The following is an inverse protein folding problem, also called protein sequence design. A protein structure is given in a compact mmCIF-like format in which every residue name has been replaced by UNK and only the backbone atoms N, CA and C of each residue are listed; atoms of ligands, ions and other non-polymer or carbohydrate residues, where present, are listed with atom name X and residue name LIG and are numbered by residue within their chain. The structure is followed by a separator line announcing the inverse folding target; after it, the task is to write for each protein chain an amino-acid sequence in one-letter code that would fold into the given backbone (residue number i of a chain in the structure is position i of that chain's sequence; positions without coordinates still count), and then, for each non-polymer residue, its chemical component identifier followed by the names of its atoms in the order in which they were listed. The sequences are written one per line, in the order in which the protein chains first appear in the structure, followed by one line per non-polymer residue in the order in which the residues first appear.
data_IF_985058150439
#
_entry.id   IF_985058150439
#
_cell.length_a   1.000
_cell.length_b   1.000
_cell.length_c   1.000
_cell.angle_alpha   90.00
_cell.angle_beta   90.00
_cell.angle_gamma   90.00
#
_symmetry.space_group_name_H-M   'P 1'
#
loop_
_entity.id
_entity.type
_entity.pdbx_description
1 polymer ?
#
# COMPACT_ATOMS: atom_id res chain seq x y z
N UNK A 1 -22.64 4.06 5.10
CA UNK A 1 -23.49 4.75 4.94
C UNK A 1 -24.32 4.12 3.72
N UNK A 2 -25.91 3.86 4.35
CA UNK A 2 -26.82 3.12 2.80
C UNK A 2 -26.70 3.89 1.30
N UNK A 3 -26.08 2.97 0.14
CA UNK A 3 -26.65 3.19 -0.92
C UNK A 3 -27.96 4.07 -1.23
N UNK A 4 -27.04 5.91 -1.91
CA UNK A 4 -28.54 6.32 -2.16
C UNK A 4 -28.45 6.76 -3.66
N UNK A 5 -27.47 6.60 -4.18
CA UNK A 5 -27.63 7.20 -6.14
C UNK A 5 -27.63 5.23 -6.16
N UNK A 6 -27.67 5.37 -7.77
CA UNK A 6 -28.38 4.51 -8.56
C UNK A 6 -26.53 3.99 -8.49
N UNK A 7 -25.21 5.01 -9.22
CA UNK A 7 -24.15 4.37 -9.33
C UNK A 7 -23.27 3.86 -7.69
N UNK A 8 -23.86 4.54 -6.35
CA UNK A 8 -23.26 3.36 -4.99
C UNK A 8 -23.92 2.53 -5.13
N UNK A 9 -25.35 1.92 -5.71
CA UNK A 9 -26.09 1.24 -5.28
C UNK A 9 -25.07 0.29 -6.27
N UNK A 10 -24.66 0.07 -7.65
CA UNK A 10 -24.00 -0.65 -8.37
C UNK A 10 -22.86 -0.89 -7.66
N UNK A 11 -22.14 0.28 -7.45
CA UNK A 11 -20.48 0.20 -7.06
C UNK A 11 -20.93 -0.93 -5.56
N UNK A 12 -21.10 -0.57 -4.80
CA UNK A 12 -21.91 -1.52 -3.43
C UNK A 12 -21.89 -2.91 -3.89
N UNK A 13 -23.05 -3.28 -4.78
CA UNK A 13 -23.26 -4.77 -5.49
C UNK A 13 -21.64 -5.22 -5.93
N UNK A 14 -20.99 -4.73 -6.74
CA UNK A 14 -19.86 -5.20 -7.47
C UNK A 14 -19.27 -5.12 -6.08
N UNK A 15 -18.94 -4.81 -5.29
CA UNK A 15 -18.03 -4.22 -4.11
C UNK A 15 -18.40 -6.02 -3.47
N UNK A 16 -19.20 -6.41 -3.12
CA UNK A 16 -19.70 -7.79 -2.42
C UNK A 16 -19.75 -9.16 -3.18
N UNK A 17 -19.31 -8.69 -4.64
CA UNK A 17 -18.70 -9.89 -5.39
C UNK A 17 -17.11 -9.67 -5.34
N UNK A 18 -16.70 -9.15 -5.05
CA UNK A 18 -14.93 -9.17 -4.94
C UNK A 18 -14.20 -10.11 -4.14
N UNK A 19 -13.79 -10.66 -4.95
CA UNK A 19 -12.53 -11.99 -4.57
C UNK A 19 -11.88 -11.57 -3.29
N UNK A 20 -11.60 -12.17 -2.25
CA UNK A 20 -10.79 -12.07 -1.05
C UNK A 20 -9.43 -11.73 -1.61
N UNK A 21 -8.34 -11.48 -0.82
CA UNK A 21 -6.77 -11.31 -1.47
C UNK A 21 -6.34 -12.54 -1.29
N UNK A 22 -5.83 -13.22 -2.50
CA UNK A 22 -4.87 -14.63 -2.88
C UNK A 22 -3.78 -14.90 -1.78
N UNK A 23 -3.46 -16.50 -1.41
CA UNK A 23 -2.35 -16.40 -0.75
C UNK A 23 -1.14 -15.87 -1.22
N UNK A 24 -0.43 -15.73 -2.51
CA UNK A 24 0.40 -15.24 -2.98
C UNK A 24 -0.02 -13.84 -3.25
N UNK A 25 -0.72 -12.64 -3.13
CA UNK A 25 -0.61 -11.57 -2.94
C UNK A 25 -0.41 -11.24 -1.50
N UNK A 26 -1.19 -12.03 -0.56
CA UNK A 26 -0.55 -11.61 1.07
C UNK A 26 0.79 -11.69 1.39
N UNK A 27 1.34 -13.41 0.64
CA UNK A 27 2.74 -13.53 1.05
C UNK A 27 3.91 -12.38 0.08
N UNK A 28 3.25 -11.78 -0.87
CA UNK A 28 4.10 -10.52 -1.44
C UNK A 28 4.06 -9.43 -0.92
N UNK A 29 2.90 -9.19 0.26
CA UNK A 29 2.80 -8.12 0.84
C UNK A 29 3.39 -8.32 2.08
N UNK A 30 3.57 -9.22 3.04
CA UNK A 30 4.31 -9.19 3.82
C UNK A 30 5.67 -8.97 3.94
N UNK A 31 5.92 -9.78 2.28
CA UNK A 31 7.80 -9.93 2.33
C UNK A 31 7.91 -8.52 1.73
N UNK A 32 7.81 -7.88 1.17
CA UNK A 32 8.09 -6.26 0.56
C UNK A 32 7.92 -5.20 1.14
N UNK A 33 6.47 -5.24 2.18
CA UNK A 33 5.72 -4.29 2.81
C UNK A 33 6.55 -3.87 4.40
N UNK A 34 6.60 -5.54 5.02
CA UNK A 34 7.34 -5.22 6.65
C UNK A 34 8.95 -5.16 6.74
N UNK A 35 8.93 -4.61 7.34
CA UNK A 35 10.36 -4.83 7.73
C UNK A 35 11.03 -5.94 8.64
N UNK A 36 11.82 -6.39 8.04
CA UNK A 36 12.44 -7.88 8.07
C UNK A 36 13.85 -7.53 8.90
N UNK A 37 13.70 -7.65 10.71
CA UNK A 37 14.34 -7.82 11.28
C UNK A 37 15.21 -8.59 12.04
N UNK A 38 16.45 -8.91 12.51
CA UNK A 38 17.07 -9.77 13.48
C UNK A 38 17.67 -8.94 14.53
N UNK A 39 17.24 -8.95 15.97
CA UNK A 39 17.53 -8.41 17.13
C UNK A 39 19.13 -9.36 17.43
N UNK A 40 19.86 -8.26 17.43
CA UNK A 40 21.04 -8.91 18.35
C UNK A 40 21.10 -8.94 19.96
N UNK A 41 21.45 -9.85 20.43
CA UNK A 41 21.23 -10.22 21.73
C UNK A 41 23.11 -10.45 22.31
N UNK A 42 23.33 -10.60 23.57
CA UNK A 42 24.89 -11.03 23.59
C UNK A 42 25.19 -12.60 23.41
N UNK A 43 24.11 -13.39 22.97
CA UNK A 43 24.22 -14.66 22.84
C UNK A 43 23.69 -15.05 21.24
N UNK A 44 23.85 -14.36 20.71
CA UNK A 44 23.43 -14.30 18.94
C UNK A 44 22.63 -13.31 18.20
N UNK A 45 21.80 -13.58 17.12
CA UNK A 45 20.75 -12.64 16.42
C UNK A 45 19.40 -13.82 16.46
N UNK A 46 18.55 -13.21 16.69
CA UNK A 46 17.33 -13.74 16.43
C UNK A 46 16.41 -12.85 15.57
N UNK A 47 16.17 -13.81 14.15
CA UNK A 47 15.12 -13.88 13.37
C UNK A 47 13.90 -13.36 14.20
N UNK A 48 13.26 -12.14 13.82
CA UNK A 48 11.76 -12.04 14.10
C UNK A 48 10.82 -12.63 13.51
N UNK A 49 10.96 -12.77 12.05
CA UNK A 49 9.93 -13.66 11.33
C UNK A 49 9.77 -14.97 11.85
N UNK A 50 10.86 -15.65 11.41
CA UNK A 50 10.50 -17.63 11.84
C UNK A 50 11.04 -17.46 13.58
N UNK A 51 11.83 -16.49 14.29
CA UNK A 51 12.07 -16.85 15.88
C UNK A 51 13.30 -17.35 15.61
N UNK A 52 13.89 -17.90 14.99
CA UNK A 52 15.27 -19.02 15.01
C UNK A 52 16.15 -18.04 15.48
N UNK A 53 16.90 -18.64 16.35
CA UNK A 53 18.20 -17.60 16.77
C UNK A 53 19.33 -18.20 15.89
N UNK A 54 20.27 -17.13 15.75
CA UNK A 54 21.39 -17.92 15.43
C UNK A 54 22.87 -17.09 15.86
N UNK A 55 24.10 -17.95 15.26
CA UNK A 55 24.88 -16.73 15.77
C UNK A 55 25.44 -15.77 14.48
N UNK A 56 25.63 -14.60 14.98
CA UNK A 56 26.14 -13.60 14.06
C UNK A 56 27.40 -12.72 14.50
N UNK A 57 28.44 -12.59 13.81
CA UNK A 57 29.80 -12.25 14.16
C UNK A 57 29.31 -10.44 14.69
N UNK A 58 29.86 -9.82 15.68
CA UNK A 58 29.87 -8.66 15.99
C UNK A 58 29.90 -7.81 15.07
N UNK A 59 29.20 -6.50 15.18
CA UNK A 59 28.94 -5.53 14.26
C UNK A 59 28.25 -5.43 12.68
N UNK A 60 27.68 -7.54 12.55
CA UNK A 60 27.19 -6.93 10.99
C UNK A 60 25.95 -6.30 11.04
N UNK A 61 25.36 -5.64 10.16
CA UNK A 61 24.20 -4.78 10.16
C UNK A 61 23.33 -5.64 9.19
N UNK A 62 23.67 -6.58 8.49
CA UNK A 62 22.25 -7.35 8.01
C UNK A 62 22.82 -8.65 8.06
N UNK A 63 22.08 -9.54 8.05
CA UNK A 63 22.23 -11.14 8.24
C UNK A 63 21.16 -11.91 7.67
N UNK A 64 21.70 -12.90 6.65
CA UNK A 64 20.42 -14.01 6.56
C UNK A 64 20.31 -14.95 7.23
N UNK A 65 18.61 -15.62 7.68
CA UNK A 65 18.86 -16.41 8.58
C UNK A 65 18.88 -17.30 7.75
N UNK A 66 19.42 -18.20 8.67
CA UNK A 66 19.60 -20.06 8.19
C UNK A 66 18.67 -20.38 8.29
N UNK A 67 17.14 -20.46 8.71
CA UNK A 67 15.57 -21.03 8.55
C UNK A 67 15.29 -20.75 7.33
N UNK A 68 14.71 -19.15 7.80
CA UNK A 68 13.63 -18.72 6.40
C UNK A 68 14.35 -18.37 5.19
N UNK A 69 15.84 -18.18 4.95
CA UNK A 69 16.67 -17.34 4.19
C UNK A 69 16.43 -16.10 3.85
N UNK A 70 15.42 -15.21 4.81
CA UNK A 70 15.18 -13.64 4.58
C UNK A 70 16.35 -13.19 4.98
N UNK A 71 16.85 -12.12 4.49
CA UNK A 71 17.73 -11.03 4.70
C UNK A 71 16.82 -10.24 5.69
N UNK A 72 17.92 -9.99 6.75
CA UNK A 72 17.28 -9.43 8.24
C UNK A 72 18.47 -7.69 7.84
N UNK A 73 17.47 -6.65 8.80
CA UNK A 73 18.64 -6.25 9.20
C UNK A 73 18.73 -6.37 10.55
N UNK A 74 20.01 -6.00 11.18
CA UNK A 74 20.43 -6.42 12.48
C UNK A 74 20.39 -5.15 12.81
N UNK A 75 19.26 -5.40 14.03
CA UNK A 75 19.37 -3.96 15.31
C UNK A 75 19.95 -4.69 16.58
N UNK A 76 20.97 -4.03 17.42
CA UNK A 76 21.66 -3.70 18.49
C UNK A 76 20.65 -3.54 19.54
N UNK A 77 19.66 -4.38 20.24
CA UNK A 77 18.36 -3.93 20.90
C UNK A 77 18.06 -5.07 22.61
N UNK A 78 17.86 -4.66 23.58
CA UNK A 78 17.25 -5.20 24.79
C UNK A 78 15.44 -5.49 24.65
N UNK A 79 15.36 -4.95 23.34
CA UNK A 79 13.30 -5.42 23.13
C UNK A 79 13.82 -6.76 22.83
N UNK A 80 12.60 -7.09 23.01
CA UNK A 80 12.21 -8.54 22.72
C UNK A 80 11.20 -8.53 21.60
N UNK A 81 10.41 -7.35 21.00
CA UNK A 81 9.15 -7.67 20.64
C UNK A 81 9.25 -6.66 19.03
N UNK A 82 8.25 -6.43 18.27
CA UNK A 82 8.19 -5.44 17.05
C UNK A 82 6.71 -5.73 17.12
N UNK A 83 6.55 -4.52 17.07
CA UNK A 83 4.99 -4.56 16.14
C UNK A 83 4.86 -3.60 14.72
N UNK A 84 4.43 -3.85 14.22
CA UNK A 84 4.36 -3.19 12.55
C UNK A 84 2.77 -3.00 12.53
N UNK A 85 2.61 -1.76 12.22
CA UNK A 85 1.06 -1.51 11.76
C UNK A 85 1.13 -0.82 10.16
N UNK A 86 0.34 -0.95 9.21
CA UNK A 86 0.88 -0.43 7.66
C UNK A 86 -0.46 -0.39 6.63
N UNK A 87 -0.80 0.60 6.16
CA UNK A 87 -2.00 0.56 5.23
C UNK A 87 -1.36 0.33 3.91
N UNK A 88 -0.32 -0.06 3.60
CA UNK A 88 0.60 -0.41 2.67
C UNK A 88 0.40 -0.47 1.22
N UNK A 89 -0.50 -1.91 1.42
CA UNK A 89 -0.27 -2.37 0.57
C UNK A 89 -1.77 -2.66 -0.69
N UNK A 90 -1.62 -1.83 -2.14
CA UNK A 90 -2.72 -1.56 -3.24
C UNK A 90 -2.83 -3.09 -3.69
N UNK A 91 -4.11 -3.74 -4.17
CA UNK A 91 -4.48 -4.18 -5.36
C UNK A 91 -5.13 -3.40 -6.55
N UNK A 92 -4.93 -3.48 -7.71
CA UNK A 92 -5.17 -2.75 -8.64
C UNK A 92 -5.93 -3.18 -9.66
N UNK A 93 -7.22 -3.34 -10.06
CA UNK A 93 -8.05 -3.94 -10.68
C UNK A 93 -8.92 -3.33 -11.98
N UNK A 94 -9.54 -3.66 -12.79
CA UNK A 94 -10.62 -3.69 -13.27
C UNK A 94 -11.81 -4.24 -13.16
N UNK A 95 -13.41 -3.36 -12.72
CA UNK A 95 -14.23 -4.43 -12.82
C UNK A 95 -15.61 -3.53 -13.08
N UNK A 96 -16.18 -4.27 -14.59
CA UNK A 96 -16.62 -3.92 -15.89
C UNK A 96 -15.84 -2.08 -16.07
N UNK A 97 -16.82 -1.05 -15.76
CA UNK A 97 -16.30 0.33 -16.65
C UNK A 97 -15.62 0.61 -15.51
N UNK A 98 -14.95 0.03 -14.80
CA UNK A 98 -14.85 0.67 -13.49
C UNK A 98 -13.09 0.74 -13.44
N UNK A 99 -12.21 1.69 -12.85
CA UNK A 99 -10.86 0.94 -12.21
C UNK A 99 -11.06 1.25 -10.69
N UNK A 100 -10.85 -0.13 -10.47
CA UNK A 100 -10.95 -0.38 -8.77
C UNK A 100 -9.58 -0.33 -8.47
N UNK A 101 -9.30 0.35 -6.82
CA UNK A 101 -8.19 0.38 -5.96
C UNK A 101 -8.19 -0.11 -4.70
N UNK A 102 -7.93 -1.41 -4.48
CA UNK A 102 -8.43 -1.91 -3.36
C UNK A 102 -7.32 -1.83 -2.49
N UNK A 103 -7.56 -1.24 -0.93
CA UNK A 103 -6.06 -1.13 0.03
C UNK A 103 -6.09 -2.07 1.21
N UNK A 104 -5.12 -2.66 1.76
CA UNK A 104 -5.30 -3.46 2.29
C UNK A 104 -3.91 -2.55 3.85
N UNK A 105 -4.52 -3.16 4.90
CA UNK A 105 -3.55 -2.55 5.71
C UNK A 105 -3.18 -3.85 6.39
N UNK A 106 -1.78 -3.96 6.56
CA UNK A 106 -1.24 -5.04 7.49
C UNK A 106 -0.80 -5.03 8.69
N UNK A 107 -0.48 -5.50 9.62
CA UNK A 107 -0.24 -5.56 10.79
C UNK A 107 0.75 -6.84 11.01
N UNK A 108 1.28 -7.03 11.89
CA UNK A 108 2.90 -8.58 12.67
C UNK A 108 3.14 -7.86 13.79
N UNK A 109 2.74 -8.77 14.59
CA UNK A 109 3.11 -8.71 15.58
C UNK A 109 4.52 -10.27 15.77
N UNK A 110 5.73 -9.93 16.37
CA UNK A 110 6.72 -10.21 16.17
C UNK A 110 7.38 -10.33 18.08
N UNK A 111 7.69 -11.55 18.15
CA UNK A 111 8.33 -11.68 19.58
C UNK A 111 9.60 -12.55 19.16
N UNK A 112 10.84 -12.36 19.64
CA UNK A 112 11.98 -13.11 19.42
C UNK A 112 12.04 -14.47 20.11
N UNK A 113 12.03 -15.57 19.22
CA UNK A 113 11.97 -16.98 19.76
C UNK A 113 10.41 -17.51 19.23
N UNK A 114 9.50 -16.62 18.92
CA UNK A 114 8.65 -17.26 17.97
C UNK A 114 7.99 -16.92 16.36
N UNK A 115 7.54 -17.30 16.00
CA UNK A 115 7.04 -17.27 14.57
C UNK A 115 6.04 -16.00 14.94
N UNK A 116 6.33 -15.06 13.73
CA UNK A 116 5.07 -13.83 14.00
C UNK A 116 4.05 -13.83 13.19
N UNK A 117 3.07 -13.30 13.90
CA UNK A 117 1.85 -13.48 13.60
C UNK A 117 1.64 -12.42 12.62
N UNK A 118 1.03 -12.44 11.46
CA UNK A 118 0.43 -11.43 10.15
C UNK A 118 -0.60 -11.62 10.38
N UNK A 119 -1.11 -10.13 10.04
CA UNK A 119 -2.73 -10.35 9.81
C UNK A 119 -2.64 -9.41 8.80
N UNK A 120 -3.66 -9.24 7.26
CA UNK A 120 -4.00 -8.37 6.35
C UNK A 120 -5.58 -8.24 6.09
N UNK A 121 -5.49 -7.02 6.04
CA UNK A 121 -7.36 -6.72 5.78
C UNK A 121 -7.84 -5.86 4.87
N UNK A 122 -8.98 -6.02 3.85
CA UNK A 122 -9.16 -4.84 3.35
C UNK A 122 -10.11 -3.99 3.67
N UNK A 123 -9.28 -2.36 3.86
CA UNK A 123 -10.27 -1.21 4.81
C UNK A 123 -10.86 -0.08 3.65
N UNK A 124 -10.34 -0.33 2.37
CA UNK A 124 -11.04 1.03 1.51
C UNK A 124 -10.48 0.38 -0.09
N UNK A 125 -12.07 1.04 -0.63
CA UNK A 125 -11.99 0.45 -2.17
C UNK A 125 -12.61 1.54 -2.57
N UNK A 126 -11.62 2.41 -3.74
CA UNK A 126 -11.53 3.78 -4.62
C UNK A 126 -12.40 2.63 -5.63
N UNK A 127 -13.41 3.37 -6.37
CA UNK A 127 -14.14 3.39 -7.46
C UNK A 127 -14.33 4.13 -8.50
N UNK A 128 -13.64 4.55 -10.00
CA UNK A 128 -13.98 5.43 -11.01
C UNK A 128 -13.55 5.10 -12.15
N UNK A 129 -14.52 5.97 -13.40
CA UNK A 129 -14.15 5.78 -14.38
C UNK A 129 -13.67 6.78 -14.70
N UNK A 130 -12.74 6.94 -16.08
CA UNK A 130 -12.19 8.04 -16.45
C UNK A 130 -12.80 9.35 -16.56
N UNK A 131 -12.32 10.35 -16.06
CA UNK A 131 -12.97 11.56 -15.42
C UNK A 131 -14.45 11.48 -15.27
N UNK A 132 -14.79 10.41 -14.17
CA UNK A 132 -15.60 10.42 -13.56
C UNK A 132 -15.63 10.32 -11.68
N UNK A 133 -16.81 10.55 -11.37
CA UNK A 133 -16.87 10.53 -9.81
C UNK A 133 -16.13 9.74 -9.05
N UNK A 134 -15.51 10.02 -8.06
CA UNK A 134 -14.99 8.19 -7.17
C UNK A 134 -16.09 8.01 -6.07
N UNK A 135 -16.42 7.21 -6.27
CA UNK A 135 -16.91 6.45 -5.10
C UNK A 135 -16.14 5.55 -4.33
N UNK A 136 -16.48 5.56 -3.23
CA UNK A 136 -15.48 4.97 -2.07
C UNK A 136 -16.56 3.91 -1.51
N UNK A 137 -15.87 2.38 -0.98
CA UNK A 137 -16.59 1.54 -0.12
C UNK A 137 -15.22 1.42 0.73
N UNK A 138 -15.55 1.40 2.30
CA UNK A 138 -14.69 1.60 2.91
C UNK A 138 -15.34 1.29 4.27
N UNK A 139 -13.97 0.76 5.32
CA UNK A 139 -14.53 0.89 6.89
C UNK A 139 -14.38 1.91 7.01
N UNK A 140 -14.79 1.88 8.61
CA UNK A 140 -15.23 2.99 9.29
C UNK A 140 -13.48 3.79 9.76
N UNK A 141 -13.35 4.62 9.22
CA UNK A 141 -11.91 5.52 9.76
C UNK A 141 -12.07 6.49 10.76
N UNK A 142 -11.46 6.02 12.11
CA UNK A 142 -11.71 6.91 13.74
C UNK A 142 -10.31 7.72 12.94
N UNK A 143 -9.39 7.92 12.50
CA UNK A 143 -8.04 8.34 12.12
C UNK A 143 -7.61 8.62 11.03
N UNK A 144 -8.06 10.00 10.16
CA UNK A 144 -7.34 9.99 9.04
C UNK A 144 -6.09 9.18 8.50
N UNK A 145 -5.63 8.03 8.16
CA UNK A 145 -5.18 7.28 7.39
C UNK A 145 -4.93 5.83 8.45
N UNK A 146 -5.56 5.56 9.95
CA UNK A 146 -5.25 4.49 10.60
C UNK A 146 -6.54 4.46 11.70
N UNK A 147 -6.82 2.90 12.28
CA UNK A 147 -7.68 3.05 12.68
C UNK A 147 -9.59 2.80 12.19
N UNK A 148 -9.32 1.94 10.95
CA UNK A 148 -9.92 1.08 10.84
C UNK A 148 -11.06 0.34 11.59
N UNK A 149 -12.43 0.29 11.28
CA UNK A 149 -13.12 -0.52 12.13
C UNK A 149 -14.87 -0.89 10.91
N UNK A 150 -15.33 -2.12 11.60
CA UNK A 150 -16.46 -2.45 10.92
C UNK A 150 -16.56 -2.43 9.97
N UNK A 151 -17.50 -2.79 9.09
CA UNK A 151 -17.84 -3.38 7.78
C UNK A 151 -17.60 -2.47 6.72
N UNK A 152 -17.49 -3.00 5.28
CA UNK A 152 -17.25 -1.84 3.46
C UNK A 152 -18.58 -1.43 4.01
N UNK A 153 -18.48 -0.52 3.48
CA UNK A 153 -19.58 0.66 3.32
C UNK A 153 -19.75 1.55 2.41
N UNK A 154 -20.26 2.21 1.64
CA UNK A 154 -20.49 3.39 1.00
C UNK A 154 -19.71 4.40 1.63
N UNK A 155 -19.27 5.40 1.46
CA UNK A 155 -18.72 6.73 2.54
C UNK A 155 -19.00 7.46 1.35
N UNK A 156 -19.35 8.72 2.37
CA UNK A 156 -19.17 10.23 1.31
C UNK A 156 -17.86 10.52 1.57
N UNK A 157 -17.72 10.97 0.04
CA UNK A 157 -16.11 11.65 -0.69
C UNK A 157 -16.20 13.26 -0.29
N UNK A 158 -16.63 13.20 1.38
CA UNK A 158 -15.52 14.73 1.29
C UNK A 158 -14.43 14.66 1.97
N UNK A 159 -14.04 16.30 0.96
CA UNK A 159 -12.91 17.29 1.23
C UNK A 159 -13.74 18.62 1.35
N UNK A 160 -13.08 19.03 2.41
CA UNK A 160 -13.50 20.62 2.71
C UNK A 160 -12.29 21.37 2.73
N UNK A 161 -12.01 22.49 2.32
CA UNK A 161 -10.78 23.36 2.93
C UNK A 161 -10.34 23.06 4.24
N UNK A 162 -10.65 22.71 5.01
CA UNK A 162 -10.21 22.45 6.26
C UNK A 162 -9.95 20.69 6.53
N UNK A 163 -10.73 19.85 5.58
CA UNK A 163 -10.61 18.05 6.32
C UNK A 163 -10.25 17.36 4.89
N UNK A 164 -9.29 17.43 4.69
CA UNK A 164 -8.80 16.06 2.79
C UNK A 164 -9.93 15.23 3.98
N UNK A 165 -9.88 14.34 2.36
CA UNK A 165 -10.75 13.33 2.53
C UNK A 165 -9.99 12.06 3.33
N UNK A 166 -10.52 11.62 4.28
CA UNK A 166 -9.84 10.42 5.05
C UNK A 166 -9.98 9.34 4.54
N UNK A 167 -10.20 9.06 3.16
CA UNK A 167 -10.39 7.87 2.27
C UNK A 167 -9.35 8.04 0.92
N UNK A 168 -9.07 9.09 1.15
CA UNK A 168 -7.23 9.55 0.07
C UNK A 168 -6.39 8.97 0.78
N UNK A 169 -6.05 7.51 0.52
CA UNK A 169 -5.35 7.14 0.97
C UNK A 169 -3.96 6.94 0.58
N UNK A 170 -2.76 7.10 1.43
CA UNK A 170 -1.62 6.67 0.61
C UNK A 170 -1.06 5.18 0.92
N UNK A 171 -0.75 4.82 -0.38
CA UNK A 171 -0.16 2.99 -0.83
C UNK A 171 1.24 3.53 -0.87
N UNK A 172 1.79 2.76 -0.12
CA UNK A 172 3.22 2.39 -0.10
C UNK A 172 3.40 1.78 -0.99
N UNK A 173 3.03 0.56 -1.64
CA UNK A 173 3.22 -0.33 -2.66
C UNK A 173 1.99 -0.91 -3.10
N UNK A 174 2.35 -1.13 -4.49
CA UNK A 174 0.80 -1.71 -5.04
C UNK A 174 1.64 -3.26 -5.71
N UNK A 175 0.64 -4.29 -5.71
CA UNK A 175 0.75 -5.34 -5.47
C UNK A 175 1.14 -5.84 -7.31
N UNK A 176 1.33 -6.70 -7.45
CA UNK A 176 1.98 -6.77 -8.99
C UNK A 176 0.86 -7.65 -9.65
N UNK A 177 0.64 -7.46 -11.10
CA UNK A 177 -0.13 -8.61 -11.58
C UNK A 177 -1.82 -8.27 -12.17
N UNK A 178 -2.15 -6.75 -10.87
CA UNK A 178 -3.05 -6.63 -11.47
C UNK A 178 -3.79 -6.04 -12.73
N UNK A 179 -5.47 -5.63 -13.14
CA UNK A 179 -5.43 -5.32 -14.21
C UNK A 179 -6.02 -3.74 -13.88
N UNK A 180 -5.71 -2.99 -15.26
CA UNK A 180 -5.94 -1.72 -15.23
C UNK A 180 -6.33 -1.20 -16.40
N UNK A 181 -7.22 -0.01 -16.40
CA UNK A 181 -7.96 0.61 -17.70
C UNK A 181 -7.22 0.84 -18.61
N UNK A 182 -6.98 0.69 -20.36
CA UNK A 182 -6.06 1.14 -20.97
C UNK A 182 -5.75 2.00 -21.39
N UNK A 183 -6.29 3.36 -20.94
CA UNK A 183 -6.31 4.78 -20.89
C UNK A 183 -4.94 5.26 -20.02
N UNK A 184 -5.03 4.36 -18.85
CA UNK A 184 -3.77 4.48 -17.54
C UNK A 184 -2.33 3.87 -18.09
N UNK A 185 -2.61 2.77 -18.41
CA UNK A 185 -1.82 2.49 -18.99
C UNK A 185 -0.91 2.79 -20.48
N UNK A 186 -1.78 3.40 -21.04
CA UNK A 186 -0.90 4.09 -22.36
C UNK A 186 -0.57 5.34 -22.11
N UNK A 187 -1.03 5.72 -20.42
CA UNK A 187 -0.26 7.25 -19.80
C UNK A 187 0.67 6.65 -19.10
N UNK A 188 1.52 5.29 -19.21
CA UNK A 188 2.23 4.98 -18.65
C UNK A 188 2.28 4.28 -17.20
N UNK A 189 1.04 4.13 -16.88
CA UNK A 189 0.91 3.56 -14.98
C UNK A 189 1.61 2.26 -15.53
N UNK A 190 2.15 2.07 -14.00
CA UNK A 190 3.17 0.64 -13.47
C UNK A 190 3.05 0.74 -11.83
N UNK A 191 2.79 -0.82 -12.19
CA UNK A 191 2.68 -0.97 -10.70
C UNK A 191 3.93 -1.03 -9.21
N UNK A 192 4.86 -0.75 -10.74
CA UNK A 192 6.67 -0.29 -9.92
C UNK A 192 6.15 0.83 -9.19
N UNK A 193 5.42 1.82 -8.96
CA UNK A 193 5.26 2.92 -8.69
C UNK A 193 4.58 2.93 -6.95
N UNK A 194 5.63 2.97 -6.32
CA UNK A 194 4.91 3.02 -4.96
C UNK A 194 5.21 4.55 -4.14
N UNK A 195 4.64 4.43 -2.83
CA UNK A 195 4.87 6.10 -2.57
C UNK A 195 3.89 7.16 -2.65
N UNK A 196 2.42 6.70 -3.17
CA UNK A 196 1.28 7.52 -4.33
C UNK A 196 -0.04 7.44 -3.50
N UNK A 197 -0.92 8.49 -3.53
CA UNK A 197 -2.17 8.10 -3.51
C UNK A 197 -2.48 8.17 -4.83
N UNK A 198 -3.23 6.80 -4.91
CA UNK A 198 -3.48 5.85 -6.27
C UNK A 198 -4.79 6.78 -7.19
N UNK A 199 -5.63 7.09 -6.21
CA UNK A 199 -6.67 8.45 -7.10
C UNK A 199 -6.06 9.20 -7.93
N UNK A 200 -5.13 10.36 -7.13
CA UNK A 200 -4.20 11.21 -7.48
C UNK A 200 -3.41 11.22 -8.68
N UNK A 201 -3.21 9.68 -8.80
CA UNK A 201 -1.71 9.28 -9.67
C UNK A 201 -2.99 9.12 -10.86
N UNK A 202 -3.74 8.43 -10.69
CA UNK A 202 -4.89 8.33 -12.16
C UNK A 202 -5.60 9.15 -12.87
N UNK A 203 -6.11 10.45 -11.68
CA UNK A 203 -6.15 11.74 -12.07
C UNK A 203 -5.46 12.51 -13.11
N UNK A 204 -4.08 12.50 -11.98
CA UNK A 204 -3.02 13.04 -12.95
C UNK A 204 -2.57 12.63 -14.12
N UNK A 205 -2.44 11.30 -14.31
CA UNK A 205 -2.74 10.34 -15.65
C UNK A 205 -3.18 10.92 -16.56
N UNK A 206 -4.23 11.38 -16.38
CA UNK A 206 -5.13 11.68 -17.41
C UNK A 206 -4.87 13.41 -18.06
N UNK A 207 -4.07 13.95 -17.51
CA UNK A 207 -3.63 15.28 -18.07
C UNK A 207 -2.56 15.92 -17.52
N UNK A 208 -1.48 15.56 -17.12
CA UNK A 208 -0.29 15.48 -16.89
C UNK A 208 1.41 15.18 -17.66
N UNK A 209 0.81 15.41 -18.43
CA UNK A 209 2.30 14.69 -19.45
C UNK A 209 3.54 14.60 -18.90
N UNK A 210 3.69 15.40 -18.03
CA UNK A 210 5.33 15.55 -17.40
C UNK A 210 5.41 14.18 -16.85
N UNK A 211 4.24 14.02 -15.82
CA UNK A 211 3.98 12.60 -15.54
C UNK A 211 4.03 11.64 -15.82
N UNK A 212 3.38 11.27 -17.42
CA UNK A 212 3.12 10.37 -18.00
C UNK A 212 4.72 10.24 -18.07
N UNK A 213 5.45 10.88 -18.86
CA UNK A 213 6.77 11.26 -19.09
C UNK A 213 7.89 10.58 -18.12
N UNK A 214 7.91 10.92 -16.60
CA UNK A 214 8.62 10.35 -15.94
C UNK A 214 8.67 9.44 -15.58
N UNK A 215 6.87 8.29 -15.64
CA UNK A 215 6.80 7.26 -15.50
C UNK A 215 7.22 6.36 -16.43
N UNK A 216 7.07 6.89 -17.72
CA UNK A 216 7.42 6.06 -19.32
C UNK A 216 9.04 5.61 -19.21
N UNK A 217 9.72 6.56 -18.47
CA UNK A 217 11.06 6.75 -18.52
C UNK A 217 11.68 6.01 -17.21
N UNK A 218 10.95 5.62 -16.47
CA UNK A 218 11.16 4.45 -15.45
C UNK A 218 11.82 6.04 -14.19
N UNK A 219 11.67 7.28 -14.13
CA UNK A 219 11.62 7.98 -12.98
C UNK A 219 10.80 7.88 -11.87
N UNK A 220 10.72 6.99 -11.67
CA UNK A 220 9.65 6.14 -10.30
C UNK A 220 9.90 7.37 -9.19
N UNK A 221 11.07 7.52 -8.58
CA UNK A 221 11.08 8.73 -7.60
C UNK A 221 10.77 10.04 -7.43
N UNK A 222 10.50 10.88 -9.08
CA UNK A 222 10.46 11.73 -9.11
C UNK A 222 9.12 11.80 -9.39
N UNK A 223 8.41 10.98 -10.34
CA UNK A 223 7.27 10.89 -10.49
C UNK A 223 6.25 10.73 -9.44
N UNK A 224 6.84 9.64 -7.86
CA UNK A 224 5.94 9.69 -6.57
C UNK A 224 6.33 11.11 -6.61
N UNK A 225 7.12 11.86 -6.10
CA UNK A 225 7.44 13.43 -5.73
C UNK A 225 6.91 14.36 -6.00
N UNK A 226 6.39 13.88 -7.94
CA UNK A 226 5.49 14.73 -8.15
C UNK A 226 4.06 14.68 -8.02
N UNK A 227 3.18 13.25 -7.24
CA UNK A 227 2.43 13.04 -6.78
C UNK A 227 1.87 13.35 -5.61
N UNK A 228 3.51 13.83 -4.46
CA UNK A 228 3.31 13.98 -3.57
C UNK A 228 3.31 15.78 -3.48
N UNK A 229 4.47 15.95 -2.11
CA UNK A 229 4.02 17.77 -1.96
C UNK A 229 5.46 18.19 -2.51
N UNK A 230 6.25 17.54 -3.63
CA UNK A 230 7.17 18.08 -4.36
C UNK A 230 6.92 18.67 -5.81
N UNK A 231 5.20 18.46 -5.95
CA UNK A 231 5.17 18.98 -7.33
C UNK A 231 6.21 20.14 -8.09
N UNK A 232 5.72 21.37 -7.19
CA UNK A 232 6.48 22.43 -7.73
C UNK A 232 7.56 22.69 -7.91
N UNK A 233 8.75 21.36 -7.10
CA UNK A 233 10.04 21.36 -6.93
C UNK A 233 10.70 20.53 -8.33
N UNK A 234 9.97 19.85 -9.15
CA UNK A 234 10.02 18.91 -9.90
C UNK A 234 11.23 19.51 -10.70
N UNK A 235 11.25 20.60 -11.35
CA UNK A 235 12.10 21.41 -12.22
C UNK A 235 13.26 21.68 -11.76
N UNK A 236 13.43 21.62 -10.31
CA UNK A 236 15.24 21.52 -10.17
C UNK A 236 15.80 20.15 -10.64
N UNK A 237 15.18 19.24 -10.67
CA UNK A 237 16.16 17.68 -10.71
C UNK A 237 15.30 17.01 -11.92
N UNK A 238 14.53 17.97 -13.05
CA UNK A 238 14.67 17.71 -14.25
C UNK A 238 14.42 18.46 -15.09
N UNK A 239 15.74 18.44 -15.73
CA UNK A 239 16.04 19.51 -16.96
C UNK A 239 15.18 18.78 -17.93
N UNK A 240 13.82 19.93 -18.43
CA UNK A 240 13.06 19.65 -19.51
C UNK A 240 13.92 19.69 -21.44
#
# INVERSE_FOLDING_TARGET
MKPRTKLQQTVYSLSQNLPEITPKQEAWAFKNCLDHIGYRSKTGITCLDCGTKFDGGPRIKTAKCPNCKIKLKVVATRKKKLDQRRISVVIVDVVEEFQLVRFFEIYSYHRSGYIAKRFIWEVCQQWFAPNEKLTIVARTCSFGNLGFSGDLEVRQNHSSYYSSNKYDLYADAIIPGGKCLPIYVRNGFTEKIGCVYPYSLFTKLLRDSKLETLLKSGQLHLASGKLGNHDGRIHRYWDS
#
